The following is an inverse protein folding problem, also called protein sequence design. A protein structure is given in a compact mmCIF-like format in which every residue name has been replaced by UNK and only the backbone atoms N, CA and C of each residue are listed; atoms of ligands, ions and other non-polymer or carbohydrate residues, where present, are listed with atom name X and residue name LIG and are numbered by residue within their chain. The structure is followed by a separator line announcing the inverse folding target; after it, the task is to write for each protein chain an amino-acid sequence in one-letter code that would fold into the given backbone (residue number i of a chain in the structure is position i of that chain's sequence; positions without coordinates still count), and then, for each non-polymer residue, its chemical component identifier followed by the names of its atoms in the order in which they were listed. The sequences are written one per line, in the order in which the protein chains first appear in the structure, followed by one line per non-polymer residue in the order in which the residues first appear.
data_IF_785620105920
#
_entry.id   IF_785620105920
#
_cell.length_a   1.000
_cell.length_b   1.000
_cell.length_c   1.000
_cell.angle_alpha   90.00
_cell.angle_beta   90.00
_cell.angle_gamma   90.00
#
_symmetry.space_group_name_H-M   'P 1'
#
loop_
_entity.id
_entity.type
_entity.pdbx_description
1 polymer ?
#
# COMPACT_ATOMS: atom_id res chain seq x y z
N UNK A 1 6.41 -14.23 -27.16
CA UNK A 1 5.38 -14.31 -26.08
C UNK A 1 5.25 -13.80 -24.36
N UNK A 2 6.01 -15.15 -23.92
CA UNK A 2 6.74 -14.23 -22.30
C UNK A 2 6.70 -13.14 -21.72
N UNK A 3 7.75 -12.46 -22.89
CA UNK A 3 7.72 -11.13 -22.69
C UNK A 3 6.73 -10.01 -23.01
N UNK A 4 5.32 -10.34 -23.60
CA UNK A 4 4.58 -9.36 -23.53
C UNK A 4 3.60 -9.48 -22.63
N UNK A 5 3.57 -10.71 -21.98
CA UNK A 5 2.62 -11.44 -20.75
C UNK A 5 3.22 -10.52 -19.90
N UNK A 6 4.82 -10.37 -19.78
CA UNK A 6 5.73 -10.02 -18.28
C UNK A 6 5.56 -8.34 -18.44
N UNK A 7 5.25 -7.84 -19.79
CA UNK A 7 5.00 -6.07 -19.52
C UNK A 7 3.91 -5.82 -19.19
N UNK A 8 3.06 -6.83 -19.97
CA UNK A 8 1.13 -6.78 -19.69
C UNK A 8 1.08 -6.35 -17.57
N UNK A 9 1.97 -7.70 -17.07
CA UNK A 9 1.51 -7.83 -15.28
C UNK A 9 2.47 -6.61 -14.95
N UNK A 10 3.58 -6.63 -15.61
CA UNK A 10 4.32 -5.34 -14.69
C UNK A 10 3.57 -4.01 -15.06
N UNK A 11 3.43 -3.85 -16.40
CA UNK A 11 2.40 -2.21 -16.50
C UNK A 11 0.98 -1.85 -15.43
N UNK A 12 0.49 -3.54 -14.62
CA UNK A 12 -0.53 -3.16 -14.04
C UNK A 12 0.02 -2.32 -12.60
N UNK A 13 1.15 -2.66 -12.18
CA UNK A 13 2.10 -1.68 -11.02
C UNK A 13 2.66 -0.33 -11.76
N UNK A 14 2.36 0.49 -12.93
CA UNK A 14 2.32 1.41 -13.32
C UNK A 14 1.67 2.51 -12.64
N UNK A 15 2.17 3.44 -12.39
CA UNK A 15 1.35 4.44 -11.42
C UNK A 15 -0.03 5.28 -12.39
N UNK A 16 0.34 5.45 -13.56
CA UNK A 16 -1.43 5.80 -13.79
C UNK A 16 -2.42 4.75 -13.82
N UNK A 17 -1.50 3.37 -13.96
CA UNK A 17 -2.85 2.32 -13.96
C UNK A 17 -3.21 2.04 -12.49
N UNK A 18 -2.46 2.31 -11.19
CA UNK A 18 -2.86 2.34 -10.20
C UNK A 18 -3.58 3.05 -9.80
N UNK A 19 -3.69 4.24 -10.00
CA UNK A 19 -4.66 5.28 -9.85
C UNK A 19 -5.84 5.10 -10.15
N UNK A 20 -6.01 5.05 -12.25
CA UNK A 20 -6.74 4.73 -12.55
C UNK A 20 -7.92 3.10 -11.58
N UNK A 21 -7.17 2.36 -11.09
CA UNK A 21 -7.67 1.11 -10.54
C UNK A 21 -8.07 1.57 -9.45
N UNK A 22 -8.13 2.61 -8.71
CA UNK A 22 -7.94 3.14 -7.39
C UNK A 22 -9.56 4.07 -7.35
N UNK A 23 -9.43 4.70 -8.45
CA UNK A 23 -10.49 5.45 -8.55
C UNK A 23 -11.74 4.55 -9.20
N UNK A 24 -11.77 3.76 -10.12
CA UNK A 24 -12.82 2.83 -10.55
C UNK A 24 -13.38 2.16 -9.05
N UNK A 25 -12.17 1.24 -8.42
CA UNK A 25 -12.77 0.37 -7.31
C UNK A 25 -13.13 1.11 -6.15
N UNK A 26 -13.40 2.57 -6.31
CA UNK A 26 -13.50 3.69 -5.61
C UNK A 26 -14.84 4.10 -5.95
N UNK A 27 -15.16 4.22 -7.03
CA UNK A 27 -16.46 4.52 -7.37
C UNK A 27 -17.81 3.41 -6.85
N UNK A 28 -17.40 1.89 -6.58
CA UNK A 28 -17.44 0.67 -6.55
C UNK A 28 -18.01 0.11 -5.25
N UNK A 29 -16.99 0.47 -4.59
CA UNK A 29 -16.67 -0.13 -3.02
C UNK A 29 -16.71 1.12 -2.13
N UNK A 30 -16.81 2.37 -2.48
CA UNK A 30 -17.06 3.54 -1.64
C UNK A 30 -15.05 4.26 -1.41
N UNK A 31 -15.39 5.59 -1.57
CA UNK A 31 -14.20 6.80 -1.28
C UNK A 31 -13.44 6.44 0.08
N UNK A 32 -14.04 5.90 0.94
CA UNK A 32 -12.98 5.26 2.23
C UNK A 32 -11.61 4.86 1.73
N UNK A 33 -11.85 3.86 0.92
CA UNK A 33 -11.14 2.61 0.25
C UNK A 33 -10.34 3.52 -0.74
N UNK A 34 -10.45 5.06 -1.63
CA UNK A 34 -9.17 5.59 -1.98
C UNK A 34 -7.92 6.42 -0.92
N UNK A 35 -8.47 6.83 0.05
CA UNK A 35 -7.92 7.32 1.44
C UNK A 35 -7.38 6.61 1.87
N UNK A 36 -8.07 5.12 2.28
CA UNK A 36 -6.71 4.34 2.88
C UNK A 36 -5.67 3.51 1.74
N UNK A 37 -6.18 3.22 0.21
CA UNK A 37 -5.45 2.79 -0.65
C UNK A 37 -3.62 3.79 -0.77
N UNK A 38 -4.26 5.03 -0.99
CA UNK A 38 -3.34 6.02 -1.41
C UNK A 38 -2.43 6.16 -0.04
N UNK A 39 -2.71 6.02 1.17
CA UNK A 39 -2.06 6.51 2.29
C UNK A 39 -1.20 5.00 2.40
N UNK A 40 -1.45 4.09 2.24
CA UNK A 40 -0.97 2.44 2.42
C UNK A 40 0.27 2.35 1.54
N UNK A 41 -0.28 2.97 0.19
CA UNK A 41 1.07 2.70 -0.87
C UNK A 41 2.11 3.96 -1.08
N UNK A 42 1.70 5.05 -0.60
CA UNK A 42 2.57 6.30 -0.19
C UNK A 42 3.66 5.36 1.07
N UNK A 43 3.04 4.88 2.40
CA UNK A 43 3.55 4.25 3.37
C UNK A 43 4.36 3.07 2.82
N UNK A 44 3.77 2.59 2.01
CA UNK A 44 4.71 1.34 1.31
C UNK A 44 6.35 1.86 1.11
N UNK A 45 5.92 3.21 0.34
CA UNK A 45 6.96 3.35 -0.80
C UNK A 45 8.16 4.10 0.55
N UNK A 46 7.72 4.70 1.53
CA UNK A 46 8.84 5.03 2.25
C UNK A 46 9.69 3.88 3.35
N UNK A 47 8.81 2.71 3.52
CA UNK A 47 8.62 1.83 4.35
C UNK A 47 9.54 1.13 3.45
N UNK A 48 9.69 0.97 1.89
CA UNK A 48 10.06 0.22 1.08
C UNK A 48 11.88 0.72 1.33
N UNK A 49 12.20 1.78 1.65
CA UNK A 49 13.31 2.71 1.33
C UNK A 49 14.17 2.50 2.34
N UNK A 50 13.33 2.48 3.48
CA UNK A 50 13.74 2.01 4.77
C UNK A 50 14.42 0.12 5.18
N UNK A 51 13.18 -0.10 4.35
CA UNK A 51 14.28 -1.56 4.67
C UNK A 51 15.19 -1.70 3.63
N UNK A 52 15.48 -1.71 2.22
CA UNK A 52 16.60 -1.21 1.64
C UNK A 52 17.61 -0.94 2.32
N UNK A 53 17.62 0.29 2.82
CA UNK A 53 18.60 0.84 3.51
C UNK A 53 18.77 -0.02 4.89
N UNK A 54 17.72 -0.95 5.07
CA UNK A 54 18.68 -1.96 6.44
C UNK A 54 19.65 -3.10 6.37
N UNK A 55 19.07 -3.40 4.82
CA UNK A 55 19.52 -4.81 4.67
C UNK A 55 20.87 -4.85 3.88
N UNK A 56 20.66 -3.23 2.93
CA UNK A 56 22.10 -2.73 2.14
C UNK A 56 22.38 -4.34 1.06
N UNK A 57 21.80 -4.62 0.36
CA UNK A 57 21.89 -5.73 -0.40
C UNK A 57 22.04 -5.00 -1.52
N UNK A 58 23.24 -4.99 -2.30
CA UNK A 58 23.73 -4.55 -3.16
C UNK A 58 23.13 -4.87 -4.54
N UNK A 59 23.07 -4.18 -5.73
CA UNK A 59 22.36 -4.87 -6.94
C UNK A 59 23.83 -5.17 -7.70
N UNK A 60 23.54 -5.95 -8.84
CA UNK A 60 24.41 -6.25 -9.89
C UNK A 60 25.05 -4.92 -10.35
N UNK A 61 26.41 -4.19 -10.50
CA UNK A 61 26.37 -2.85 -10.83
C UNK A 61 26.51 -2.64 -12.09
N UNK A 62 25.81 -3.61 -12.88
CA UNK A 62 25.63 -3.23 -14.64
C UNK A 62 24.03 -2.39 -14.51
N UNK A 63 23.50 -2.76 -13.35
CA UNK A 63 21.93 -2.56 -13.57
C UNK A 63 21.42 -1.26 -12.53
N UNK A 64 22.11 -0.86 -11.34
CA UNK A 64 22.34 0.25 -10.68
C UNK A 64 22.72 0.18 -9.16
N UNK A 65 23.75 1.34 -9.04
CA UNK A 65 24.15 1.53 -7.60
C UNK A 65 23.63 1.50 -5.84
N UNK A 66 21.87 1.13 -6.31
CA UNK A 66 21.23 1.28 -5.42
C UNK A 66 20.61 -0.13 -4.55
N UNK A 67 20.40 -0.63 -3.51
CA UNK A 67 19.94 -1.38 -2.82
C UNK A 67 18.63 -2.22 -3.91
N UNK A 68 18.48 -3.57 -3.78
CA UNK A 68 17.62 -4.31 -4.52
C UNK A 68 16.87 -4.89 -3.44
N UNK A 69 17.19 -5.38 -2.48
CA UNK A 69 16.18 -6.35 -1.48
C UNK A 69 15.84 -5.14 -0.69
N UNK A 70 14.33 -4.89 -0.02
CA UNK A 70 13.29 -6.14 -0.49
C UNK A 70 13.06 -5.39 -1.83
N UNK A 71 12.31 -6.36 -3.15
CA UNK A 71 11.21 -5.79 -4.11
C UNK A 71 10.47 -4.50 -3.95
N UNK A 72 10.49 -3.37 -4.09
CA UNK A 72 9.54 -2.54 -4.05
C UNK A 72 8.39 -2.76 -4.92
N UNK A 73 8.29 -3.07 -6.23
CA UNK A 73 7.59 -3.38 -6.89
C UNK A 73 6.46 -4.30 -6.22
N UNK A 74 7.23 -5.56 -5.73
CA UNK A 74 6.50 -6.84 -5.02
C UNK A 74 5.79 -6.08 -3.61
N UNK A 75 6.75 -5.51 -2.84
CA UNK A 75 6.24 -4.66 -1.82
C UNK A 75 4.99 -3.99 -1.91
N UNK A 76 5.13 -2.95 -2.79
CA UNK A 76 3.78 -2.13 -2.93
C UNK A 76 2.49 -2.80 -3.79
N UNK A 77 3.00 -3.54 -4.48
CA UNK A 77 1.83 -4.24 -5.21
C UNK A 77 1.32 -5.35 -4.44
N UNK A 78 2.14 -5.48 -3.75
CA UNK A 78 1.40 -6.55 -2.63
C UNK A 78 0.39 -6.13 -1.44
N UNK A 79 0.66 -4.53 -1.31
CA UNK A 79 0.36 -4.15 0.10
C UNK A 79 -0.80 -3.50 -1.00
N UNK A 80 -0.89 -3.22 -2.29
CA UNK A 80 -1.89 -2.79 -2.93
C UNK A 80 -2.67 -3.72 -3.49
N UNK A 81 -2.83 -4.51 -3.84
CA UNK A 81 -3.64 -5.86 -4.17
C UNK A 81 -4.19 -6.44 -3.15
N UNK A 82 -3.44 -7.33 -2.45
CA UNK A 82 -4.28 -7.78 -1.11
C UNK A 82 -4.96 -6.92 -0.55
N UNK A 83 -5.22 -5.47 -0.22
CA UNK A 83 -5.77 -4.21 0.36
C UNK A 83 -7.19 -4.34 -0.70
N UNK A 84 -6.99 -4.73 -1.82
CA UNK A 84 -8.96 -4.82 -2.84
C UNK A 84 -8.94 -5.93 -2.45
N UNK A 85 -7.99 -7.07 -2.93
CA UNK A 85 -9.07 -8.54 -2.56
C UNK A 85 -9.44 -8.47 -1.18
N UNK A 86 -9.42 -8.01 -0.14
CA UNK A 86 -10.45 -8.02 1.24
C UNK A 86 -12.13 -7.43 0.63
N UNK A 87 -12.66 -7.04 0.13
CA UNK A 87 -13.19 -6.25 -0.43
C UNK A 87 -14.08 -6.70 -1.67
N UNK A 88 -13.32 -7.69 -2.48
CA UNK A 88 -14.33 -8.25 -3.88
C UNK A 88 -14.33 -9.81 -3.31
N UNK A 89 -15.09 -10.28 -4.07
CA UNK A 89 -15.75 -11.91 -4.33
C UNK A 89 -14.23 -12.73 -4.51
N UNK A 90 -14.92 -13.77 -4.53
CA UNK A 90 -13.60 -14.83 -3.92
C UNK A 90 -12.58 -15.20 -5.57
N UNK A 91 -13.44 -15.37 -6.67
CA UNK A 91 -13.20 -15.34 -7.51
C UNK A 91 -12.22 -14.35 -8.07
N UNK A 92 -12.47 -13.06 -8.13
CA UNK A 92 -11.73 -12.04 -8.42
C UNK A 92 -10.30 -11.77 -7.14
N UNK A 93 -10.62 -12.10 -6.16
CA UNK A 93 -9.42 -12.43 -5.47
C UNK A 93 -8.32 -13.51 -6.00
N UNK A 94 -9.02 -14.89 -6.51
CA UNK A 94 -8.34 -15.90 -6.93
C UNK A 94 -7.13 -15.06 -8.32
N UNK A 95 -8.39 -14.25 -9.17
CA UNK A 95 -7.52 -13.37 -10.13
C UNK A 95 -6.38 -12.65 -9.71
N UNK A 96 -6.75 -11.54 -8.35
CA UNK A 96 -5.45 -11.07 -7.89
C UNK A 96 -4.73 -11.67 -7.22
N UNK A 97 -4.50 -12.93 -6.75
CA UNK A 97 -3.68 -13.84 -6.32
C UNK A 97 -3.13 -13.97 -7.84
N UNK A 98 -3.22 -14.84 -8.77
CA UNK A 98 -2.59 -14.84 -9.73
C UNK A 98 -1.83 -13.50 -10.33
N UNK A 99 -2.45 -12.10 -10.28
CA UNK A 99 -1.88 -11.33 -10.96
C UNK A 99 -0.40 -11.09 -9.92
N UNK A 100 -0.34 -10.93 -8.77
CA UNK A 100 0.36 -11.42 -7.89
C UNK A 100 2.05 -11.79 -8.20
N UNK A 101 1.62 -13.17 -8.33
CA UNK A 101 2.63 -14.49 -9.10
C UNK A 101 2.55 -13.94 -10.16
N UNK A 102 2.06 -13.62 -11.48
CA UNK A 102 2.97 -13.18 -12.55
C UNK A 102 3.24 -11.92 -12.64
N UNK A 103 3.13 -10.88 -11.86
CA UNK A 103 4.22 -9.38 -11.24
C UNK A 103 5.46 -10.41 -10.84
N UNK A 104 5.49 -11.24 -9.79
CA UNK A 104 6.49 -11.88 -9.06
C UNK A 104 7.66 -12.42 -10.01
N UNK A 105 7.00 -13.51 -11.35
CA UNK A 105 7.51 -14.50 -11.83
C UNK A 105 8.14 -12.77 -13.23
N UNK A 106 7.51 -11.86 -13.38
CA UNK A 106 7.68 -11.05 -14.11
C UNK A 106 9.01 -9.93 -13.73
N UNK A 107 9.29 -9.94 -12.54
CA UNK A 107 9.75 -9.17 -11.88
C UNK A 107 11.79 -10.27 -12.10
N UNK A 108 11.81 -11.64 -11.86
CA UNK A 108 12.46 -12.29 -12.39
C UNK A 108 12.86 -12.81 -13.74
N UNK A 109 11.89 -12.96 -14.49
CA UNK A 109 11.69 -13.08 -15.89
C UNK A 109 13.14 -11.91 -16.56
N UNK A 110 12.39 -10.77 -15.90
CA UNK A 110 13.97 -9.40 -16.85
C UNK A 110 15.13 -9.34 -15.78
N UNK A 111 15.18 -10.65 -14.98
CA UNK A 111 16.73 -10.35 -13.92
C UNK A 111 16.66 -9.17 -12.80
N UNK A 112 15.54 -8.49 -12.69
CA UNK A 112 15.77 -6.86 -11.99
C UNK A 112 15.66 -7.59 -10.64
N UNK A 113 15.10 -8.65 -10.23
CA UNK A 113 15.04 -9.20 -8.81
C UNK A 113 15.33 -10.51 -8.97
N UNK A 114 16.21 -11.06 -7.93
CA UNK A 114 15.89 -12.33 -7.34
C UNK A 114 14.60 -12.75 -6.95
N UNK A 115 14.50 -14.28 -6.19
CA UNK A 115 13.82 -15.05 -5.50
C UNK A 115 13.33 -14.32 -4.30
N UNK A 116 14.30 -14.25 -3.98
CA UNK A 116 14.72 -13.63 -2.65
C UNK A 116 14.11 -12.59 -2.28
N UNK A 117 14.39 -12.00 -3.54
CA UNK A 117 13.85 -10.20 -3.02
C UNK A 117 12.53 -9.88 -3.83
N UNK A 118 12.06 -10.66 -4.39
CA UNK A 118 10.58 -10.95 -4.35
C UNK A 118 9.84 -11.19 -3.04
N UNK A 119 10.39 -12.64 -2.98
CA UNK A 119 9.94 -13.28 -1.33
C UNK A 119 9.80 -12.09 -0.30
N UNK A 120 10.80 -11.51 -0.14
CA UNK A 120 11.02 -10.67 0.74
C UNK A 120 9.98 -9.52 0.84
N UNK A 121 9.80 -8.41 -1.00
CA UNK A 121 8.71 -7.70 -0.92
C UNK A 121 7.42 -8.06 -0.55
N UNK A 122 6.97 -9.47 -1.04
CA UNK A 122 6.03 -9.90 -0.51
C UNK A 122 5.62 -10.17 0.79
N UNK A 123 6.48 -10.51 1.42
CA UNK A 123 6.38 -10.49 2.56
C UNK A 123 6.36 -9.60 3.54
N UNK A 124 7.16 -8.95 3.29
CA UNK A 124 7.03 -7.34 4.54
C UNK A 124 6.11 -6.51 3.69
N UNK A 125 5.39 -6.73 2.50
CA UNK A 125 3.78 -5.85 1.83
C UNK A 125 3.10 -6.59 2.83
N UNK A 126 2.91 -8.13 2.81
CA UNK A 126 2.08 -8.20 3.43
C UNK A 126 1.50 -8.07 5.00
N UNK A 127 3.23 -8.18 5.53
CA UNK A 127 3.18 -7.42 6.93
C UNK A 127 3.08 -6.29 7.66
N UNK A 128 2.88 -5.50 6.29
CA UNK A 128 2.55 -4.06 6.33
C UNK A 128 0.77 -3.69 6.28
N UNK A 129 0.92 -4.49 5.51
CA UNK A 129 -0.44 -4.43 4.86
C UNK A 129 -1.88 -5.37 6.31
N UNK A 130 -1.10 -6.11 6.65
CA UNK A 130 -1.70 -6.80 7.74
C UNK A 130 -1.81 -5.90 8.85
N UNK A 131 -0.99 -5.25 9.76
CA UNK A 131 -0.55 -4.60 10.87
C UNK A 131 -1.34 -3.09 10.05
N UNK A 132 -1.62 -2.67 9.02
CA UNK A 132 -2.37 -1.11 9.07
C UNK A 132 -4.12 -1.83 9.04
N UNK A 133 -4.14 -3.18 8.58
CA UNK A 133 -5.76 -3.46 8.49
C UNK A 133 -6.18 -3.82 9.86
N UNK A 134 -5.23 -4.48 11.08
CA UNK A 134 -5.37 -4.93 12.11
C UNK A 134 -5.44 -3.67 13.27
N UNK A 135 -4.69 -2.30 12.65
CA UNK A 135 -5.18 -1.20 13.87
C UNK A 135 -6.59 -0.78 13.38
N UNK A 136 -6.59 -0.44 11.85
CA UNK A 136 -7.76 0.10 11.60
C UNK A 136 -8.80 -0.83 12.40
N UNK A 137 -8.88 -2.15 12.31
CA UNK A 137 -10.15 -2.55 12.64
C UNK A 137 -10.41 -2.35 14.04
N UNK A 138 -9.41 -1.96 15.03
CA UNK A 138 -9.03 -1.66 16.48
C UNK A 138 -9.87 -0.04 16.76
N UNK A 139 -10.05 0.79 15.21
CA UNK A 139 -11.23 1.86 15.32
C UNK A 139 -10.32 3.16 15.92
N UNK A 140 -8.65 3.02 16.03
CA UNK A 140 -8.18 3.87 17.16
C UNK A 140 -8.08 5.62 16.67
N UNK A 141 -8.64 6.34 17.06
CA UNK A 141 -8.94 7.87 17.17
C UNK A 141 -7.83 8.58 16.27
N UNK A 142 -6.51 7.90 17.49
CA UNK A 142 -5.20 8.51 16.98
C UNK A 142 -4.64 8.13 15.67
N UNK A 143 -5.13 7.00 15.37
CA UNK A 143 -4.41 5.99 14.29
C UNK A 143 -3.81 7.31 13.06
N UNK A 144 -4.31 8.66 12.43
CA UNK A 144 -3.77 9.01 11.26
C UNK A 144 -2.56 9.81 11.77
N UNK A 145 -2.60 10.02 13.54
CA UNK A 145 -1.41 11.12 13.45
C UNK A 145 -0.43 9.97 14.15
N UNK A 146 -0.57 8.90 14.44
CA UNK A 146 0.50 8.01 14.72
C UNK A 146 0.77 7.27 13.77
N UNK A 147 0.38 7.37 12.72
CA UNK A 147 0.98 6.56 10.98
C UNK A 147 1.65 8.09 10.60
N UNK A 148 1.12 9.27 10.77
CA UNK A 148 1.93 10.08 10.30
C UNK A 148 3.42 10.20 10.96
N UNK A 149 3.51 10.41 12.46
CA UNK A 149 4.46 9.62 13.49
C UNK A 149 5.68 9.37 12.77
N UNK A 150 4.93 7.52 12.70
CA UNK A 150 5.69 6.16 12.08
C UNK A 150 6.23 6.77 10.97
N UNK A 151 5.73 7.25 9.88
CA UNK A 151 6.24 7.77 7.93
C UNK A 151 7.17 8.80 8.34
N UNK A 152 7.48 9.92 9.55
CA UNK A 152 8.37 10.74 9.72
C UNK A 152 9.14 10.26 10.33
N UNK A 153 9.16 9.51 11.34
CA UNK A 153 10.27 8.76 11.94
C UNK A 153 11.39 7.71 11.10
N UNK A 154 10.48 6.73 10.32
CA UNK A 154 10.90 6.18 9.32
C UNK A 154 11.72 7.08 7.87
N UNK A 155 11.51 8.18 7.78
CA UNK A 155 11.83 9.67 6.75
C UNK A 155 12.47 9.87 7.21
N UNK A 156 13.12 10.23 9.07
CA UNK A 156 14.23 10.76 9.01
C UNK A 156 15.36 9.40 9.27
N UNK A 157 14.66 8.43 9.52
CA UNK A 157 15.88 6.88 9.21
C UNK A 157 16.72 6.83 8.09
N UNK A 158 15.81 6.80 6.96
CA UNK A 158 16.24 7.10 5.56
C UNK A 158 17.15 8.16 4.95
N UNK A 159 16.98 9.45 5.57
CA UNK A 159 18.19 10.47 5.75
C UNK A 159 18.97 10.46 5.84
N UNK A 160 19.10 9.54 7.66
CA UNK A 160 20.07 9.16 8.00
C UNK A 160 20.78 8.30 7.29
N UNK A 161 20.61 7.23 7.28
CA UNK A 161 21.09 5.91 6.09
C UNK A 161 21.67 6.48 4.58
N UNK A 162 21.20 6.94 4.31
CA UNK A 162 21.30 7.20 2.64
C UNK A 162 22.11 8.66 2.58
N UNK A 163 22.53 9.38 3.56
CA UNK A 163 23.01 10.98 3.75
C UNK A 163 22.02 12.01 2.17
N UNK A 164 21.73 11.38 1.61
CA UNK A 164 20.35 12.19 1.30
C UNK A 164 19.05 11.23 0.53
N UNK A 165 18.24 10.98 1.39
CA UNK A 165 16.80 10.36 1.09
C UNK A 165 16.64 10.18 -0.30
N UNK A 166 16.36 8.93 -1.03
CA UNK A 166 15.94 8.90 -2.54
C UNK A 166 14.36 9.85 -3.25
N UNK A 167 14.33 10.57 -4.25
CA UNK A 167 13.52 11.68 -4.38
C UNK A 167 12.39 11.11 -4.07
N UNK A 168 11.89 10.16 -4.69
CA UNK A 168 10.39 9.35 -4.82
C UNK A 168 9.85 8.79 -2.99
N UNK A 169 10.91 8.66 -2.33
CA UNK A 169 10.86 8.45 -0.83
C UNK A 169 10.17 9.80 -0.04
N UNK A 170 10.63 11.23 -0.86
CA UNK A 170 9.99 12.19 -0.31
C UNK A 170 8.91 12.77 -0.92
N UNK A 171 8.45 11.90 -1.86
CA UNK A 171 7.30 12.39 -2.84
C UNK A 171 5.95 11.48 -1.82
N UNK A 172 6.57 10.05 -1.51
CA UNK A 172 5.80 9.48 -1.02
C UNK A 172 5.11 9.78 0.48
N UNK A 173 5.77 10.58 0.76
CA UNK A 173 5.86 11.27 2.28
C UNK A 173 5.30 12.29 2.45
N UNK A 174 5.35 13.10 1.16
CA UNK A 174 4.26 14.97 1.10
C UNK A 174 2.96 14.33 0.52
N UNK A 175 2.74 13.13 -0.26
CA UNK A 175 1.51 12.75 -0.43
C UNK A 175 0.75 12.34 0.98
N UNK A 176 1.56 11.16 1.67
CA UNK A 176 0.55 10.61 2.39
C UNK A 176 0.59 12.33 4.35
N UNK A 177 1.13 12.51 4.07
CA UNK A 177 1.36 13.71 4.96
C UNK A 177 -0.38 14.89 4.43
N UNK A 178 -0.30 15.30 3.03
CA UNK A 178 -1.14 16.33 2.88
C UNK A 178 -2.32 15.65 2.88
N UNK A 179 -2.83 14.12 2.28
CA UNK A 179 -3.75 12.88 2.55
C UNK A 179 -4.09 13.09 3.71
N UNK A 180 -3.35 12.75 5.11
CA UNK A 180 -3.53 12.64 6.40
C UNK A 180 -4.07 14.68 7.28
N UNK A 181 -3.43 15.17 6.11
CA UNK A 181 -4.04 16.63 6.52
C UNK A 181 -5.20 17.08 6.31
N UNK A 182 -5.57 17.22 5.09
CA UNK A 182 -7.12 17.63 4.68
C UNK A 182 -7.80 16.49 5.07
N UNK A 183 -7.54 14.86 5.38
CA UNK A 183 -8.68 14.95 5.78
C UNK A 183 -8.81 15.02 7.43
N UNK A 184 -7.91 15.10 8.02
CA UNK A 184 -8.14 15.63 9.45
C UNK A 184 -9.12 16.98 9.67
N UNK A 185 -8.69 17.97 8.68
CA UNK A 185 -9.41 19.08 8.51
C UNK A 185 -10.44 19.07 8.20
N UNK A 186 -10.72 17.97 7.13
CA UNK A 186 -12.44 18.07 6.29
C UNK A 186 -13.15 16.87 7.78
N UNK A 187 -12.95 16.86 8.41
CA UNK A 187 -13.30 15.64 9.19
C UNK A 187 -13.55 16.60 11.14
N UNK A 188 -13.23 17.56 10.74
CA UNK A 188 -12.87 18.43 12.29
C UNK A 188 -14.38 18.89 12.16
N UNK A 189 -14.89 19.44 10.86
CA UNK A 189 -16.42 20.29 11.16
C UNK A 189 -17.44 19.22 11.70
N UNK A 190 -17.37 18.46 12.15
CA UNK A 190 -18.21 17.43 12.57
C UNK A 190 -19.04 17.02 11.24
N UNK A 191 -19.20 16.87 10.08
CA UNK A 191 -19.90 16.38 8.80
C UNK A 191 -19.34 15.80 7.66
N UNK A 192 -17.88 15.26 8.57
CA UNK A 192 -17.61 14.60 6.94
C UNK A 192 -16.81 12.99 7.55
N UNK A 193 -17.12 11.85 6.91
CA UNK A 193 -16.21 10.77 6.94
C UNK A 193 -15.58 10.49 7.64
N UNK A 194 -15.04 9.74 9.18
CA UNK A 194 -13.28 9.36 9.20
C UNK A 194 -13.38 8.56 8.34
N UNK A 195 -12.37 9.04 7.30
CA UNK A 195 -11.42 8.12 6.15
C UNK A 195 -10.75 6.94 6.84
N UNK A 196 -10.40 6.90 8.48
CA UNK A 196 -9.67 5.37 9.21
C UNK A 196 -11.25 4.59 9.66
N UNK A 197 -12.22 4.74 9.31
CA UNK A 197 -12.89 3.53 9.95
C UNK A 197 -12.69 2.07 8.78
N UNK A 198 -12.88 0.98 9.49
CA UNK A 198 -12.76 0.16 8.87
C UNK A 198 -14.30 -0.43 7.47
N UNK A 199 -13.66 -0.65 6.78
CA UNK A 199 -14.45 -0.53 5.25
C UNK A 199 -14.98 -2.03 5.57
N UNK A 200 -16.39 -2.15 5.95
CA UNK A 200 -16.92 -3.46 6.05
C UNK A 200 -17.32 -4.06 4.61
N UNK A 201 -16.65 -5.25 4.59
CA UNK A 201 -16.86 -5.99 3.36
C UNK A 201 -18.04 -7.07 2.81
N UNK A 202 -19.36 -6.72 4.13
CA UNK A 202 -20.46 -6.94 3.97
C UNK A 202 -21.61 -6.25 3.95
N UNK A 203 -22.55 -6.01 2.67
CA UNK A 203 -23.18 -4.78 2.43
C UNK A 203 -24.72 -5.84 3.88
N UNK A 204 -24.65 -6.53 4.51
CA UNK A 204 -25.13 -6.91 5.07
C UNK A 204 -25.05 -7.01 6.72
N UNK A 205 -23.86 -6.39 7.03
CA UNK A 205 -23.39 -5.74 8.01
C UNK A 205 -24.08 -4.41 8.31
N UNK A 206 -23.87 -3.52 6.82
CA UNK A 206 -24.60 -1.84 7.21
C UNK A 206 -26.25 -2.02 8.21
N UNK A 207 -26.56 -3.10 7.89
CA UNK A 207 -28.46 -3.35 8.34
C UNK A 207 -28.39 -3.61 9.72
N UNK A 208 -27.55 -4.25 10.00
CA UNK A 208 -27.28 -4.64 11.74
C UNK A 208 -27.13 -3.48 12.55
N UNK A 209 -26.10 -2.47 11.81
CA UNK A 209 -25.15 -1.44 12.80
C UNK A 209 -26.70 -0.32 12.84
N UNK A 210 -27.47 -0.40 12.01
CA UNK A 210 -28.51 0.72 12.17
C UNK A 210 -29.45 0.74 12.76
N UNK A 211 -30.03 -0.99 13.38
CA UNK A 211 -31.07 -1.21 14.43
C UNK A 211 -30.69 -1.38 15.54
N UNK A 212 -29.51 -0.95 16.03
CA UNK A 212 -29.78 -1.08 17.42
C UNK A 212 -29.96 0.36 18.22
N UNK A 213 -31.69 -0.24 18.98
CA UNK A 213 -32.35 1.15 19.74
C UNK A 213 -31.16 1.89 20.66
N UNK A 214 -31.20 3.27 20.53
CA UNK A 214 -30.52 3.59 21.84
C UNK A 214 -31.68 3.30 22.96
N UNK A 215 -30.99 2.69 24.09
CA UNK A 215 -31.91 2.51 25.25
C UNK A 215 -31.41 4.28 25.56
N UNK A 216 -32.19 4.98 26.19
CA UNK A 216 -32.61 5.61 26.79
C UNK A 216 -32.24 5.58 27.89
#
# INVERSE_FOLDING_TARGET
MFDLSADILLALLNKPVIIIITILGAFLLGQRLILQTLCLIAFGVILNVALKGTFQIPHSPELSTTYVFPSGHMQVGTMFYLWWALYVSWLTRSVIFLILLGIGLSLIHYHFHTLVDVAGGFFFGMLAMGLYRYILLKNFTYFPWCFWILASLLMLYNTLVYHAAPPHAWMAYYYLSILIFIERMLSWNGRFFSGWQPVLSNPYQRTASRSSPKSA
#
